data_IF_033445494897
#
_entry.id   IF_033445494897
#
_cell.length_a   1.000
_cell.length_b   1.000
_cell.length_c   1.000
_cell.angle_alpha   90.00
_cell.angle_beta   90.00
_cell.angle_gamma   90.00
#
_symmetry.space_group_name_H-M   'P 1'
#
loop_
_entity.id
_entity.type
_entity.pdbx_description
1 polymer ?
#
# COMPACT_ATOMS: atom_id res chain seq x y z
N UNK A 1 -53.48 36.19 -11.52
CA UNK A 1 -53.02 34.48 -11.29
C UNK A 1 -52.70 34.37 -12.04
N UNK A 2 -50.96 33.90 -11.87
CA UNK A 2 -50.44 33.32 -12.83
C UNK A 2 -50.04 31.80 -12.97
N UNK A 3 -50.23 31.58 -14.56
CA UNK A 3 -50.00 29.92 -14.70
C UNK A 3 -48.43 29.38 -14.77
N UNK A 4 -47.91 28.66 -14.16
CA UNK A 4 -46.49 28.02 -13.79
C UNK A 4 -46.62 27.62 -15.41
N UNK A 5 -45.75 28.32 -15.90
CA UNK A 5 -44.96 27.70 -17.31
C UNK A 5 -43.81 26.48 -16.79
N UNK A 6 -44.06 25.19 -18.00
CA UNK A 6 -43.57 24.35 -17.11
C UNK A 6 -42.79 23.72 -18.38
N UNK A 7 -41.19 24.30 -17.94
CA UNK A 7 -40.52 24.17 -19.30
C UNK A 7 -39.66 22.50 -19.21
N UNK A 8 -40.06 22.11 -20.43
CA UNK A 8 -39.75 20.84 -20.50
C UNK A 8 -38.28 20.83 -21.09
N UNK A 9 -37.23 20.62 -20.37
CA UNK A 9 -35.77 20.13 -20.87
C UNK A 9 -35.95 18.94 -21.05
N UNK A 10 -36.19 18.91 -22.95
CA UNK A 10 -36.00 17.80 -23.46
C UNK A 10 -34.52 17.23 -23.47
N UNK A 11 -33.62 16.55 -22.77
CA UNK A 11 -32.38 15.76 -22.64
C UNK A 11 -32.33 15.30 -23.90
N UNK A 12 -31.89 15.56 -24.80
CA UNK A 12 -31.53 14.79 -25.99
C UNK A 12 -30.52 13.93 -25.72
N UNK A 13 -31.03 12.36 -24.97
CA UNK A 13 -29.95 11.50 -25.15
C UNK A 13 -29.41 11.11 -26.86
N UNK A 14 -28.45 11.47 -26.78
CA UNK A 14 -27.02 10.81 -27.39
C UNK A 14 -27.05 9.41 -26.96
N UNK A 15 -27.33 8.60 -27.34
CA UNK A 15 -27.33 7.27 -27.30
C UNK A 15 -26.07 6.72 -28.19
N UNK A 16 -24.54 7.04 -27.41
CA UNK A 16 -23.65 6.76 -27.93
C UNK A 16 -23.44 5.15 -27.57
N UNK A 17 -23.41 4.64 -28.77
CA UNK A 17 -23.38 2.89 -28.78
C UNK A 17 -22.35 2.28 -27.20
N UNK A 18 -23.35 1.29 -26.25
CA UNK A 18 -22.76 0.47 -25.34
C UNK A 18 -22.08 -0.53 -26.07
N UNK A 19 -20.70 -0.54 -25.33
CA UNK A 19 -19.85 -1.64 -25.65
C UNK A 19 -20.88 -2.76 -25.68
N UNK A 20 -20.62 -3.48 -26.75
CA UNK A 20 -21.30 -5.21 -26.91
C UNK A 20 -20.63 -5.93 -25.76
N UNK A 21 -22.07 -6.47 -24.91
CA UNK A 21 -21.25 -7.87 -23.80
C UNK A 21 -20.53 -6.95 -22.29
N UNK A 22 -20.87 -6.46 -21.27
CA UNK A 22 -20.28 -6.90 -20.18
C UNK A 22 -20.13 -7.78 -19.20
N UNK A 23 -18.70 -8.24 -20.39
CA UNK A 23 -17.34 -9.29 -19.72
C UNK A 23 -16.53 -8.75 -18.70
N UNK A 24 -17.01 -9.08 -17.43
CA UNK A 24 -16.22 -9.14 -16.11
C UNK A 24 -14.58 -9.11 -16.46
N UNK A 25 -14.11 -7.56 -15.95
CA UNK A 25 -13.26 -7.52 -15.86
C UNK A 25 -12.27 -9.17 -15.42
N UNK A 26 -11.19 -9.29 -16.03
CA UNK A 26 -10.34 -10.48 -15.55
C UNK A 26 -9.24 -9.43 -14.31
N UNK A 27 -8.95 -8.72 -14.84
CA UNK A 27 -8.08 -7.56 -14.30
C UNK A 27 -8.89 -6.48 -13.79
N UNK A 28 -8.62 -6.16 -12.36
CA UNK A 28 -9.07 -5.34 -12.19
C UNK A 28 -7.93 -4.33 -10.82
N UNK A 29 -7.69 -3.32 -10.93
CA UNK A 29 -7.26 -2.72 -9.71
C UNK A 29 -8.47 -1.43 -9.31
N UNK A 30 -8.19 -1.08 -8.42
CA UNK A 30 -9.43 -0.59 -7.59
C UNK A 30 -8.03 0.49 -6.50
N UNK A 31 -8.62 2.22 -6.55
CA UNK A 31 -7.60 2.86 -5.58
C UNK A 31 -9.12 3.99 -5.25
N UNK A 32 -9.31 3.80 -4.05
CA UNK A 32 -10.16 4.79 -3.75
C UNK A 32 -9.97 5.64 -2.16
N UNK A 33 -10.17 6.81 -1.99
CA UNK A 33 -9.54 7.39 -0.86
C UNK A 33 -11.13 8.23 -0.34
N UNK A 34 -10.56 8.47 1.04
CA UNK A 34 -11.41 9.65 1.63
C UNK A 34 -10.40 10.28 2.68
N UNK A 35 -10.57 12.01 2.80
CA UNK A 35 -9.86 12.71 3.54
C UNK A 35 -10.74 12.74 5.10
N UNK A 36 -10.55 12.06 6.10
CA UNK A 36 -11.35 12.26 7.48
C UNK A 36 -10.88 13.32 8.27
N UNK A 37 -12.07 13.72 8.87
CA UNK A 37 -12.03 15.32 9.91
C UNK A 37 -10.83 15.47 10.55
N UNK A 38 -10.15 14.22 10.90
CA UNK A 38 -9.59 14.43 11.86
C UNK A 38 -7.76 14.36 11.36
N UNK A 39 -8.07 14.62 10.19
CA UNK A 39 -6.64 14.68 9.48
C UNK A 39 -6.34 13.70 8.81
N UNK A 40 -6.91 12.43 8.78
CA UNK A 40 -6.55 10.95 8.26
C UNK A 40 -7.15 10.85 6.97
N UNK A 41 -6.09 10.36 5.88
CA UNK A 41 -6.33 9.91 5.19
C UNK A 41 -7.00 8.27 5.20
N UNK A 42 -8.38 8.17 4.86
CA UNK A 42 -8.53 6.43 3.99
C UNK A 42 -8.13 5.70 3.04
N UNK A 43 -7.52 4.90 2.80
CA UNK A 43 -7.48 4.58 1.24
C UNK A 43 -8.28 2.85 1.51
N UNK A 44 -9.21 2.86 0.70
CA UNK A 44 -9.54 1.61 0.32
C UNK A 44 -8.47 0.96 -1.48
N UNK A 45 -7.53 0.28 -1.44
CA UNK A 45 -7.34 -0.17 -2.73
C UNK A 45 -6.99 -1.89 -2.80
N UNK A 46 -7.18 -2.38 -3.88
CA UNK A 46 -7.03 -4.03 -4.14
C UNK A 46 -7.20 -4.48 -5.57
N UNK A 47 -7.25 -5.80 -5.67
CA UNK A 47 -7.08 -6.03 -7.18
C UNK A 47 -7.79 -7.62 -7.07
N UNK A 48 -7.53 -8.08 -8.27
CA UNK A 48 -8.88 -9.18 -9.02
C UNK A 48 -7.68 -10.37 -8.45
N UNK A 49 -6.44 -9.93 -9.12
CA UNK A 49 -4.97 -10.62 -9.09
C UNK A 49 -3.65 -9.97 -9.35
N UNK A 50 -2.91 -9.93 -8.36
CA UNK A 50 -1.41 -9.65 -8.52
C UNK A 50 -0.24 -10.63 -9.42
N UNK A 51 -0.57 -10.25 -10.68
CA UNK A 51 0.15 -10.69 -11.55
C UNK A 51 1.50 -9.81 -11.70
N UNK A 52 1.40 -8.67 -10.62
CA UNK A 52 2.76 -7.55 -11.05
C UNK A 52 3.78 -7.68 -9.66
N UNK A 53 4.02 -8.81 -9.80
CA UNK A 53 5.09 -9.63 -8.83
C UNK A 53 5.85 -10.21 -9.97
N UNK A 54 7.22 -10.26 -10.07
CA UNK A 54 8.06 -10.62 -10.78
C UNK A 54 8.25 -12.43 -10.31
N UNK A 55 7.81 -12.74 -12.08
CA UNK A 55 7.75 -14.16 -11.80
C UNK A 55 6.36 -14.82 -12.45
N UNK A 56 5.30 -13.90 -12.65
CA UNK A 56 3.89 -14.63 -13.64
C UNK A 56 3.37 -15.47 -12.66
N UNK A 57 3.50 -15.29 -11.12
CA UNK A 57 2.64 -16.24 -10.60
C UNK A 57 1.09 -15.52 -10.18
N UNK A 58 0.28 -16.49 -10.70
CA UNK A 58 -1.15 -15.93 -9.99
C UNK A 58 -1.31 -15.48 -8.80
N UNK A 59 -1.53 -14.76 -8.16
CA UNK A 59 -1.70 -14.38 -6.54
C UNK A 59 -3.04 -13.99 -6.20
N UNK A 60 -3.31 -14.59 -5.37
CA UNK A 60 -4.94 -13.97 -5.15
C UNK A 60 -4.77 -12.90 -4.84
N UNK A 61 -6.35 -11.89 -5.24
CA UNK A 61 -6.44 -10.48 -5.22
C UNK A 61 -6.38 -10.59 -3.60
N UNK A 62 -5.89 -8.81 -3.28
CA UNK A 62 -5.34 -8.56 -2.19
C UNK A 62 -6.47 -7.27 -2.20
N UNK A 63 -7.07 -7.00 -0.99
CA UNK A 63 -7.59 -5.55 -0.79
C UNK A 63 -7.07 -5.33 0.48
N UNK A 64 -6.71 -3.93 0.31
CA UNK A 64 -5.60 -3.21 1.35
C UNK A 64 -7.00 -2.12 2.04
N UNK A 65 -7.30 -2.26 3.07
CA UNK A 65 -8.09 -0.41 3.51
C UNK A 65 -7.01 -0.22 4.76
N UNK A 66 -6.40 1.18 4.65
CA UNK A 66 -5.11 1.97 5.19
C UNK A 66 -6.13 3.46 5.57
N UNK A 67 -5.80 3.22 7.08
CA UNK A 67 -5.90 4.57 7.63
C UNK A 67 -4.08 5.76 7.55
N UNK A 68 -3.90 6.16 6.91
CA UNK A 68 -2.38 6.79 6.50
C UNK A 68 -2.94 8.56 7.35
N UNK A 69 -1.62 9.37 8.33
CA UNK A 69 -1.32 10.37 9.02
C UNK A 69 -0.48 10.87 8.27
N UNK A 70 0.11 11.91 7.43
CA UNK A 70 1.43 12.83 7.44
C UNK A 70 1.26 13.71 8.49
N UNK A 71 2.42 14.08 9.42
CA UNK A 71 2.21 15.23 10.08
C UNK A 71 3.27 15.42 10.55
N UNK A 72 4.09 16.66 10.95
CA UNK A 72 5.45 16.99 11.60
C UNK A 72 6.07 16.38 10.70
N UNK A 73 6.37 15.96 9.53
CA UNK A 73 7.19 15.33 8.73
C UNK A 73 7.19 13.45 8.91
N UNK A 74 6.60 13.11 9.57
CA UNK A 74 6.21 11.63 10.24
C UNK A 74 5.17 11.02 9.19
N UNK A 75 5.21 9.70 8.85
CA UNK A 75 4.06 9.14 8.44
C UNK A 75 3.46 8.06 9.02
N UNK A 76 2.43 8.05 9.73
CA UNK A 76 1.63 6.80 10.32
C UNK A 76 0.57 6.44 9.20
N UNK A 77 0.87 5.18 9.51
CA UNK A 77 0.10 3.77 8.66
C UNK A 77 -0.37 3.03 9.74
N UNK A 78 -1.76 2.35 9.40
CA UNK A 78 -2.29 1.31 10.19
C UNK A 78 -3.30 0.85 8.59
N UNK A 79 -2.75 -0.33 8.36
CA UNK A 79 -3.41 -0.98 7.05
C UNK A 79 -3.81 -2.22 7.74
N UNK A 80 -5.02 -2.91 6.95
CA UNK A 80 -5.51 -4.08 6.87
C UNK A 80 -5.41 -4.86 5.53
N UNK A 81 -5.00 -5.83 5.69
CA UNK A 81 -4.96 -6.68 3.91
C UNK A 81 -5.67 -7.99 4.52
N UNK A 82 -6.63 -8.28 3.28
CA UNK A 82 -7.09 -9.89 3.46
C UNK A 82 -7.19 -10.14 1.83
N UNK A 83 -7.06 -11.60 2.18
CA UNK A 83 -8.00 -12.18 0.62
C UNK A 83 -8.91 -11.57 0.54
N UNK A 84 -9.48 -11.03 -0.96
CA UNK A 84 -10.55 -10.33 -1.09
C UNK A 84 -11.59 -11.61 -1.25
N UNK A 85 -13.37 -11.14 -0.60
CA UNK A 85 -14.62 -11.90 -0.95
C UNK A 85 -15.65 -11.73 -2.19
N UNK A 86 -14.78 -10.53 -2.67
CA UNK A 86 -15.93 -10.19 -3.88
C UNK A 86 -15.13 -8.88 -4.42
N UNK A 87 -14.74 -8.82 -5.68
CA UNK A 87 -14.46 -7.43 -6.24
C UNK A 87 -14.86 -7.57 -7.85
N UNK A 88 -15.41 -7.07 -8.31
CA UNK A 88 -16.03 -7.29 -9.63
C UNK A 88 -16.23 -5.54 -10.25
N UNK A 89 -15.83 -5.33 -11.68
CA UNK A 89 -16.96 -4.37 -12.49
C UNK A 89 -16.65 -4.71 -13.47
N UNK A 90 -17.76 -3.82 -14.43
CA UNK A 90 -18.15 -4.12 -15.62
C UNK A 90 -17.20 -3.29 -16.78
N UNK A 91 -16.81 -1.75 -16.35
CA UNK A 91 -16.80 -0.94 -17.10
C UNK A 91 -17.87 0.54 -16.44
N UNK A 92 -19.05 -0.14 -16.22
CA UNK A 92 -19.95 1.21 -16.09
C UNK A 92 -20.07 0.96 -14.39
N UNK A 93 -20.48 -0.68 -14.31
CA UNK A 93 -20.88 -1.01 -12.83
C UNK A 93 -20.21 -2.00 -12.32
N UNK A 94 -20.25 -2.21 -10.49
CA UNK A 94 -19.14 -3.07 -9.77
C UNK A 94 -19.65 -3.02 -8.47
N UNK A 95 -18.70 -4.30 -7.80
CA UNK A 95 -19.29 -4.37 -6.46
C UNK A 95 -17.95 -4.27 -5.59
N UNK A 96 -17.61 -4.14 -4.66
CA UNK A 96 -16.57 -4.68 -3.89
C UNK A 96 -17.40 -5.01 -2.20
N UNK A 97 -17.38 -6.45 -2.17
CA UNK A 97 -17.72 -7.26 -0.93
C UNK A 97 -16.34 -7.96 0.12
N UNK A 98 -16.61 -7.91 1.32
CA UNK A 98 -15.81 -8.34 2.19
C UNK A 98 -16.45 -8.81 3.26
N UNK A 99 -16.04 -10.11 3.70
CA UNK A 99 -17.29 -10.28 4.95
C UNK A 99 -15.89 -11.24 5.93
N UNK A 100 -15.39 -10.14 6.63
CA UNK A 100 -14.70 -9.47 7.80
C UNK A 100 -15.08 -10.60 9.29
N UNK A 101 -14.29 -11.69 9.64
CA UNK A 101 -14.93 -12.81 10.37
C UNK A 101 -14.16 -12.55 11.75
N UNK A 102 -12.84 -11.49 11.89
CA UNK A 102 -11.91 -12.31 13.00
C UNK A 102 -11.61 -10.37 13.46
N UNK A 103 -11.50 -10.26 14.61
CA UNK A 103 -11.17 -9.05 15.44
C UNK A 103 -9.49 -8.21 15.76
N UNK A 104 -9.21 -7.31 15.44
CA UNK A 104 -9.73 -6.45 14.38
C UNK A 104 -10.33 -6.99 13.28
N UNK A 105 -11.45 -5.65 12.73
CA UNK A 105 -12.01 -6.37 11.16
C UNK A 105 -12.48 -5.60 10.55
N UNK A 106 -12.98 -5.91 9.13
CA UNK A 106 -13.27 -4.99 7.85
C UNK A 106 -14.26 -5.86 7.13
N UNK A 107 -15.21 -5.28 7.53
CA UNK A 107 -16.26 -5.37 6.40
C UNK A 107 -16.70 -4.44 5.63
N UNK A 108 -17.17 -4.78 4.24
CA UNK A 108 -17.33 -3.51 3.44
C UNK A 108 -18.72 -4.21 2.42
N UNK A 109 -19.65 -3.88 1.82
CA UNK A 109 -20.48 -3.66 0.50
C UNK A 109 -20.94 -2.83 0.14
N UNK A 110 -20.06 -2.51 -0.80
CA UNK A 110 -20.05 -1.07 -1.56
C UNK A 110 -20.35 -1.32 -3.29
N UNK A 111 -21.09 -0.91 -3.63
CA UNK A 111 -21.27 -0.62 -5.13
C UNK A 111 -20.18 0.09 -6.30
N UNK A 112 -19.66 0.60 -6.76
CA UNK A 112 -18.77 0.94 -7.61
C UNK A 112 -19.83 1.59 -8.88
N UNK A 113 -19.65 2.74 -9.38
CA UNK A 113 -20.43 3.47 -10.67
C UNK A 113 -19.41 3.66 -10.81
N UNK A 114 -19.27 3.92 -12.68
CA UNK A 114 -18.46 4.49 -13.23
C UNK A 114 -19.21 6.43 -13.14
N UNK A 115 -18.25 7.41 -12.34
CA UNK A 115 -18.79 8.54 -12.81
C UNK A 115 -18.47 9.50 -14.20
N UNK A 116 -17.20 8.80 -15.09
CA UNK A 116 -16.76 9.51 -16.02
C UNK A 116 -16.49 8.20 -17.02
N UNK A 117 -15.87 8.75 -18.55
CA UNK A 117 -16.08 7.92 -19.38
C UNK A 117 -14.59 7.09 -19.34
N UNK A 118 -14.59 6.28 -19.66
CA UNK A 118 -13.28 5.20 -19.77
C UNK A 118 -12.09 5.33 -20.27
N UNK A 119 -10.93 5.89 -19.80
CA UNK A 119 -10.28 6.77 -20.83
C UNK A 119 -8.77 5.15 -20.94
N UNK A 120 -7.79 5.10 -21.98
CA UNK A 120 -7.05 4.60 -22.14
C UNK A 120 -6.17 4.36 -20.98
N UNK A 121 -5.32 3.34 -20.27
CA UNK A 121 -4.71 3.63 -19.55
C UNK A 121 -3.47 2.42 -19.81
N UNK A 122 -2.34 3.25 -19.72
CA UNK A 122 -0.69 3.12 -20.69
C UNK A 122 -0.17 2.07 -18.80
N UNK A 123 -0.17 2.25 -17.84
CA UNK A 123 0.07 2.07 -16.41
C UNK A 123 0.05 0.51 -16.52
N UNK A 124 -0.42 -0.40 -17.13
CA UNK A 124 -1.18 -1.86 -16.93
C UNK A 124 -0.66 -2.33 -18.31
N UNK A 125 0.10 -3.79 -18.87
CA UNK A 125 -0.26 -3.85 -20.43
C UNK A 125 -0.56 -5.94 -19.76
N UNK A 126 -1.71 -5.39 -20.32
CA UNK A 126 -2.08 -7.01 -20.49
C UNK A 126 -2.15 -7.21 -22.43
N UNK A 127 -0.96 -8.42 -22.59
CA UNK A 127 -0.68 -8.64 -24.14
C UNK A 127 -2.18 -9.16 -24.71
N UNK A 128 -2.63 -8.76 -25.95
CA UNK A 128 -3.78 -8.67 -26.59
C UNK A 128 -4.62 -7.98 -26.50
N UNK A 129 -4.76 -7.26 -25.04
CA UNK A 129 -6.10 -6.66 -24.29
C UNK A 129 -5.79 -5.14 -24.00
N UNK A 130 -6.52 -3.89 -24.38
CA UNK A 130 -6.56 -2.39 -24.06
C UNK A 130 -6.99 -2.98 -22.18
N UNK A 131 -6.49 -1.55 -21.83
CA UNK A 131 -6.41 -1.48 -20.55
C UNK A 131 -7.30 0.01 -20.66
N UNK A 132 -8.04 -0.05 -19.32
CA UNK A 132 -8.71 1.38 -18.87
C UNK A 132 -8.84 1.79 -17.91
N UNK A 133 -8.64 3.09 -17.34
CA UNK A 133 -9.06 3.61 -16.27
C UNK A 133 -10.21 4.43 -16.30
N UNK A 134 -10.85 3.93 -15.33
CA UNK A 134 -12.43 5.20 -15.23
C UNK A 134 -12.66 5.99 -13.81
N UNK A 135 -12.50 6.99 -13.45
CA UNK A 135 -13.40 8.05 -12.12
C UNK A 135 -14.10 6.72 -11.47
N UNK A 136 -15.06 6.04 -10.71
CA UNK A 136 -15.90 5.51 -9.79
C UNK A 136 -16.00 6.37 -8.31
N UNK A 137 -17.39 6.12 -8.32
CA UNK A 137 -17.90 6.51 -7.23
C UNK A 137 -18.17 5.03 -6.42
N UNK A 138 -18.22 5.01 -5.20
CA UNK A 138 -18.28 3.38 -4.77
C UNK A 138 -18.98 4.46 -3.49
N UNK A 139 -20.61 3.69 -3.62
CA UNK A 139 -21.55 4.04 -2.13
C UNK A 139 -22.11 2.68 -1.95
N UNK A 140 -22.66 2.77 -0.17
CA UNK A 140 -22.71 1.78 0.71
C UNK A 140 -22.09 1.98 1.79
N UNK A 141 -21.91 0.33 2.08
CA UNK A 141 -21.14 0.44 3.87
C UNK A 141 -19.60 0.23 4.03
N UNK A 142 -18.73 0.86 4.20
CA UNK A 142 -17.45 0.34 4.70
C UNK A 142 -17.99 0.78 6.19
N UNK A 143 -16.80 -0.88 6.79
CA UNK A 143 -16.90 -0.91 8.45
C UNK A 143 -15.88 -1.03 8.97
N UNK A 144 -14.40 -0.38 9.54
CA UNK A 144 -13.02 -0.88 9.45
C UNK A 144 -13.19 -1.02 11.35
N UNK A 145 -12.96 -1.64 11.73
CA UNK A 145 -12.61 -1.79 13.25
C UNK A 145 -11.33 -2.26 13.62
N UNK A 146 -10.67 -0.85 13.94
CA UNK A 146 -9.23 -0.50 13.88
C UNK A 146 -8.92 -1.46 15.10
N UNK A 147 -9.31 -1.21 16.54
CA UNK A 147 -8.59 -1.69 17.64
C UNK A 147 -7.79 -0.52 18.15
N UNK A 148 -7.56 0.40 17.47
CA UNK A 148 -7.13 1.71 18.15
C UNK A 148 -7.39 2.87 18.61
N UNK A 149 -7.06 3.06 19.46
CA UNK A 149 -7.16 4.10 20.84
C UNK A 149 -7.97 5.39 20.42
N UNK A 150 -7.70 6.05 19.13
CA UNK A 150 -8.10 7.20 18.87
C UNK A 150 -9.12 6.99 17.18
N UNK A 151 -9.13 6.13 16.49
CA UNK A 151 -10.12 5.58 15.23
C UNK A 151 -10.90 4.36 15.25
N UNK A 152 -10.97 3.99 16.73
CA UNK A 152 -12.23 3.17 16.90
C UNK A 152 -12.92 1.98 16.10
N UNK A 153 -13.92 2.87 15.62
CA UNK A 153 -14.58 2.28 14.07
C UNK A 153 -14.70 3.03 13.31
N UNK A 154 -13.88 2.85 12.00
CA UNK A 154 -14.39 4.17 10.67
C UNK A 154 -15.45 3.48 10.06
N UNK A 155 -16.43 4.64 9.93
CA UNK A 155 -17.61 4.40 8.68
C UNK A 155 -17.48 5.29 7.60
N UNK A 156 -17.31 4.64 6.80
CA UNK A 156 -17.51 5.57 5.45
C UNK A 156 -18.74 5.14 4.20
N UNK A 157 -19.73 5.59 3.72
CA UNK A 157 -20.82 5.28 3.14
C UNK A 157 -20.39 5.87 1.60
N UNK A 158 -19.54 6.85 1.21
CA UNK A 158 -19.44 7.16 0.07
C UNK A 158 -17.79 7.68 -0.10
N UNK A 159 -17.63 6.72 -1.16
CA UNK A 159 -15.83 6.96 -1.32
C UNK A 159 -15.24 7.29 -3.16
N UNK A 160 -14.85 8.60 -3.50
CA UNK A 160 -14.55 8.41 -4.88
C UNK A 160 -12.24 7.84 -4.92
N UNK A 161 -12.82 7.01 -6.15
CA UNK A 161 -11.42 6.69 -6.46
C UNK A 161 -11.31 6.34 -8.08
N UNK A 162 -10.86 5.13 -8.09
CA UNK A 162 -10.40 5.30 -9.63
C UNK A 162 -10.10 3.43 -9.77
N UNK A 163 -11.02 3.01 -11.19
CA UNK A 163 -11.06 1.78 -11.15
C UNK A 163 -10.07 1.56 -12.43
N UNK A 164 -8.79 0.49 -12.39
CA UNK A 164 -7.77 0.14 -13.83
C UNK A 164 -8.86 -1.56 -14.49
N UNK A 165 -9.14 -1.65 -15.53
CA UNK A 165 -9.89 -3.01 -15.77
C UNK A 165 -9.33 -2.79 -17.69
N UNK A 166 -9.54 -4.49 -17.62
CA UNK A 166 -9.41 -5.05 -18.94
C UNK A 166 -10.89 -5.45 -19.44
N UNK A 167 -11.02 -4.76 -21.01
CA UNK A 167 -11.97 -5.13 -21.56
C UNK A 167 -11.94 -6.87 -22.27
N UNK A 168 -12.63 -7.76 -21.49
CA UNK A 168 -12.65 -9.47 -22.18
C UNK A 168 -11.39 -10.05 -21.48
N UNK A 169 -11.70 -11.75 -22.16
CA UNK A 169 -10.16 -12.16 -21.08
C UNK A 169 -9.00 -11.86 -21.52
N UNK A 170 -8.28 -11.85 -20.43
CA UNK A 170 -6.43 -10.93 -20.75
C UNK A 170 -5.81 -12.60 -20.05
N UNK A 171 -4.43 -12.44 -21.09
CA UNK A 171 -3.25 -13.16 -20.63
C UNK A 171 -2.96 -12.50 -19.32
N UNK A 172 -1.89 -12.83 -18.39
CA UNK A 172 -1.59 -12.20 -17.38
C UNK A 172 -0.92 -10.63 -17.84
N UNK A 173 -1.63 -9.70 -16.85
CA UNK A 173 -1.33 -8.60 -17.22
C UNK A 173 -0.08 -7.89 -16.85
N UNK A 174 0.92 -7.61 -16.81
CA UNK A 174 2.31 -6.35 -16.03
C UNK A 174 2.39 -4.80 -16.34
N UNK A 175 3.10 -4.59 -15.34
CA UNK A 175 2.81 -2.85 -15.51
C UNK A 175 3.28 -2.75 -17.69
N UNK A 176 2.56 -1.79 -18.08
CA UNK A 176 3.05 -1.36 -19.07
C UNK A 176 3.67 -0.12 -19.46
N UNK A 177 4.06 0.44 -17.82
CA UNK A 177 5.44 0.96 -18.17
C UNK A 177 6.89 -0.08 -18.01
N UNK A 178 7.65 -0.26 -18.64
CA UNK A 178 8.61 -0.84 -18.09
C UNK A 178 8.70 -0.82 -16.63
N UNK A 179 8.38 -2.22 -16.06
CA UNK A 179 7.82 -2.46 -14.51
C UNK A 179 8.71 -1.04 -13.66
N UNK A 180 7.71 -0.01 -13.61
CA UNK A 180 8.02 1.40 -12.76
C UNK A 180 9.10 0.93 -12.21
N UNK A 181 10.74 1.35 -12.53
CA UNK A 181 11.95 0.51 -12.93
C UNK A 181 11.90 -0.09 -11.39
N UNK A 182 11.98 -1.01 -11.23
CA UNK A 182 11.27 -1.86 -10.01
C UNK A 182 11.42 -1.26 -8.93
N UNK A 183 10.85 -0.12 -8.49
CA UNK A 183 11.42 1.03 -7.66
C UNK A 183 13.27 0.54 -7.08
N UNK A 184 14.05 0.68 -8.05
CA UNK A 184 15.22 -0.38 -7.48
C UNK A 184 15.28 0.26 -6.74
N UNK A 185 15.78 -0.04 -5.24
CA UNK A 185 16.08 0.80 -4.64
C UNK A 185 17.51 1.08 -4.49
N UNK A 186 17.92 2.08 -5.38
CA UNK A 186 19.86 2.44 -5.62
C UNK A 186 20.15 3.27 -4.00
N UNK A 187 19.66 2.63 -2.91
CA UNK A 187 19.69 2.83 -1.65
C UNK A 187 20.02 2.29 -0.67
N UNK A 188 20.55 2.37 -0.50
CA UNK A 188 21.20 1.49 0.82
C UNK A 188 20.29 1.82 1.87
N UNK A 189 20.09 0.29 2.82
CA UNK A 189 19.20 -0.07 3.69
C UNK A 189 19.60 -0.84 4.46
N UNK A 190 19.31 -0.81 6.00
CA UNK A 190 19.23 -1.59 6.80
C UNK A 190 18.10 -1.81 7.47
N UNK A 191 17.45 -3.07 7.43
CA UNK A 191 16.52 -3.79 7.84
C UNK A 191 16.69 -4.79 8.68
N UNK A 192 15.78 -5.26 9.80
CA UNK A 192 15.83 -6.07 10.36
C UNK A 192 14.98 -7.77 9.74
N UNK A 193 14.98 -8.64 10.26
CA UNK A 193 14.28 -9.58 8.96
C UNK A 193 13.22 -9.41 8.78
N UNK A 194 12.15 -9.31 7.93
CA UNK A 194 11.22 -8.87 7.00
C UNK A 194 9.90 -9.81 8.04
N UNK A 195 10.08 -11.08 8.08
CA UNK A 195 9.54 -11.91 8.82
C UNK A 195 9.35 -11.74 10.59
N UNK A 196 10.61 -10.54 11.16
CA UNK A 196 10.35 -10.58 12.70
C UNK A 196 9.34 -9.15 12.85
N UNK A 197 8.62 -9.63 13.81
CA UNK A 197 7.98 -8.62 14.31
C UNK A 197 8.12 -7.92 15.81
N UNK A 198 8.36 -6.67 16.02
CA UNK A 198 8.54 -5.62 15.03
C UNK A 198 9.75 -5.83 14.17
N UNK A 199 9.66 -5.44 12.97
CA UNK A 199 10.46 -4.76 11.95
C UNK A 199 10.74 -3.56 11.97
N UNK A 200 12.34 -3.23 11.64
CA UNK A 200 12.69 -1.96 11.60
C UNK A 200 13.29 -1.82 10.19
N UNK A 201 13.02 -1.14 9.70
CA UNK A 201 14.13 -0.19 8.33
C UNK A 201 14.67 1.14 8.55
N UNK A 202 16.16 1.12 7.95
CA UNK A 202 16.74 2.45 8.05
C UNK A 202 16.84 2.52 6.57
N UNK A 203 16.47 3.59 5.57
CA UNK A 203 17.07 3.36 3.88
C UNK A 203 18.07 5.30 4.64
N UNK A 204 19.20 5.34 3.94
CA UNK A 204 20.08 6.52 3.28
C UNK A 204 20.26 7.09 2.32
N UNK A 205 20.35 6.30 1.37
CA UNK A 205 20.24 6.83 -0.03
C UNK A 205 19.95 6.39 -1.35
N UNK A 206 18.16 6.26 -0.96
CA UNK A 206 17.41 6.34 -2.33
C UNK A 206 17.03 7.55 -3.32
N UNK A 207 17.62 7.25 -4.08
CA UNK A 207 17.27 8.45 -5.26
C UNK A 207 15.77 8.33 -5.01
N UNK A 208 14.55 9.28 -4.79
CA UNK A 208 15.28 10.55 -4.79
C UNK A 208 15.29 10.94 -2.76
N UNK A 209 16.44 11.32 -2.51
CA UNK A 209 16.87 12.23 -1.86
C UNK A 209 16.14 11.74 -0.23
N UNK A 210 15.75 10.51 -0.18
CA UNK A 210 14.28 10.05 0.54
C UNK A 210 14.87 8.97 2.08
N UNK A 211 15.65 9.92 3.16
CA UNK A 211 15.99 9.07 4.38
C UNK A 211 15.41 8.92 5.18
N UNK A 212 14.72 7.44 5.52
CA UNK A 212 14.15 7.25 6.41
C UNK A 212 14.29 6.38 7.72
N UNK A 213 14.06 6.14 8.86
CA UNK A 213 13.61 5.27 9.74
C UNK A 213 11.89 5.05 9.78
N UNK A 214 11.75 3.50 9.39
CA UNK A 214 10.75 3.08 9.91
C UNK A 214 10.54 1.79 10.44
N UNK A 215 9.60 1.95 11.42
CA UNK A 215 9.59 0.85 12.36
C UNK A 215 7.78 0.09 11.85
N UNK A 216 7.77 -1.37 11.94
CA UNK A 216 6.45 -2.14 11.18
C UNK A 216 6.41 -3.03 12.41
N UNK A 217 4.78 -2.76 13.22
CA UNK A 217 4.43 -4.16 13.93
C UNK A 217 3.53 -5.11 12.95
N UNK A 218 3.35 -6.07 12.91
CA UNK A 218 2.84 -6.77 11.85
C UNK A 218 1.88 -7.84 12.86
N UNK A 219 0.15 -8.35 12.71
CA UNK A 219 -0.36 -9.42 13.40
C UNK A 219 -1.46 -9.72 12.65
N UNK A 220 -1.86 -11.21 12.28
CA UNK A 220 -2.44 -11.43 10.59
C UNK A 220 -2.38 -10.54 9.91
N UNK A 221 -3.78 -10.07 9.80
CA UNK A 221 -4.24 -9.36 8.59
C UNK A 221 -3.69 -8.00 8.92
N UNK A 222 -3.46 -7.58 10.03
CA UNK A 222 -3.06 -6.05 10.69
C UNK A 222 -1.13 -5.39 10.07
N UNK A 223 -1.18 -4.62 9.89
CA UNK A 223 0.16 -3.82 9.73
C UNK A 223 0.13 -2.64 10.47
N UNK A 224 1.00 -1.96 11.37
CA UNK A 224 1.26 -0.53 11.73
C UNK A 224 2.45 -0.38 11.50
N UNK A 225 2.98 0.98 11.03
CA UNK A 225 3.98 1.73 10.63
C UNK A 225 4.31 3.34 10.83
N UNK A 226 5.04 3.67 11.37
CA UNK A 226 5.66 4.89 11.72
C UNK A 226 6.85 4.87 11.22
N UNK A 227 6.58 5.77 10.41
CA UNK A 227 8.05 6.26 9.44
C UNK A 227 8.48 7.85 9.61
N UNK A 228 9.56 8.32 9.89
CA UNK A 228 9.94 9.27 9.77
C UNK A 228 11.13 9.62 9.02
N UNK A 229 11.23 10.88 9.12
CA UNK A 229 12.46 11.37 7.66
C UNK A 229 13.64 11.62 8.73
N UNK A 230 14.95 11.42 8.17
CA UNK A 230 16.41 11.12 8.73
C UNK A 230 16.81 12.53 8.02
N UNK A 231 17.23 13.70 8.25
CA UNK A 231 17.82 14.72 8.22
C UNK A 231 19.24 14.39 7.78
N UNK A 232 20.15 13.49 8.50
CA UNK A 232 21.35 13.16 8.85
C UNK A 232 21.37 11.39 8.64
N UNK A 233 22.90 11.38 8.28
CA UNK A 233 22.92 9.82 8.09
C UNK A 233 23.01 9.10 9.41
N UNK A 234 22.52 8.17 9.99
CA UNK A 234 21.99 7.75 11.34
C UNK A 234 23.13 6.25 11.52
N UNK A 235 23.94 6.32 10.68
CA UNK A 235 24.99 5.43 10.88
C UNK A 235 26.41 5.72 11.16
N UNK A 236 26.82 5.16 12.18
CA UNK A 236 28.07 4.89 12.61
C UNK A 236 28.78 3.65 12.95
N UNK A 237 30.22 3.44 13.07
CA UNK A 237 30.68 2.26 13.60
C UNK A 237 31.42 1.48 12.67
N UNK A 238 31.96 0.50 12.06
CA UNK A 238 32.89 -0.14 11.47
C UNK A 238 32.55 -1.52 10.69
N UNK A 239 32.99 -2.01 9.78
CA UNK A 239 32.78 -3.36 9.36
C UNK A 239 32.24 -4.53 10.45
N UNK A 240 31.38 -5.38 10.80
CA UNK A 240 31.28 -6.26 11.29
C UNK A 240 30.30 -5.61 12.30
N UNK A 241 30.19 -4.36 12.62
CA UNK A 241 29.11 -3.60 13.85
C UNK A 241 28.68 -2.34 13.23
N UNK A 242 27.48 -2.35 12.80
CA UNK A 242 26.73 -1.01 12.28
C UNK A 242 26.18 -0.14 13.82
N UNK A 243 25.94 0.79 13.58
CA UNK A 243 25.08 1.30 14.99
C UNK A 243 24.62 2.61 13.97
N UNK A 244 23.21 1.98 14.79
CA UNK A 244 21.92 2.94 13.84
C UNK A 244 21.11 3.95 15.21
N UNK A 245 21.56 4.96 14.97
CA UNK A 245 21.24 5.94 16.04
C UNK A 245 20.05 7.08 15.48
N UNK A 246 18.74 6.96 15.79
CA UNK A 246 17.17 7.45 15.44
C UNK A 246 17.66 8.87 16.17
N UNK A 247 16.66 9.69 15.84
CA UNK A 247 16.54 11.13 16.45
C UNK A 247 15.94 11.05 17.86
N UNK A 248 16.87 11.93 19.12
CA UNK A 248 16.81 12.04 20.35
C UNK A 248 15.05 12.18 20.75
N UNK A 249 14.51 13.04 19.36
CA UNK A 249 13.29 13.75 19.99
C UNK A 249 12.45 13.30 18.91
N UNK A 250 10.88 13.41 18.83
CA UNK A 250 10.47 13.11 17.81
C UNK A 250 10.11 11.85 18.15
N UNK A 251 8.34 10.97 17.36
CA UNK A 251 7.95 10.44 17.05
C UNK A 251 8.57 8.84 16.78
N UNK A 252 9.77 8.75 16.20
CA UNK A 252 10.30 7.37 16.37
C UNK A 252 12.13 7.78 16.43
N UNK A 253 12.39 7.26 18.08
CA UNK A 253 13.73 7.31 18.78
C UNK A 253 14.25 6.11 19.16
N UNK A 254 15.09 5.85 19.30
CA UNK A 254 15.92 5.00 20.10
C UNK A 254 17.42 4.52 18.90
N UNK A 255 18.44 3.22 19.78
CA UNK A 255 19.43 2.68 18.64
C UNK A 255 18.95 1.64 18.87
N UNK A 256 20.38 1.07 17.50
CA UNK A 256 20.44 -0.34 17.00
C UNK A 256 21.86 -0.90 17.02
N UNK A 257 22.19 -1.73 17.37
CA UNK A 257 23.69 -2.50 16.42
C UNK A 257 23.21 -3.52 16.00
N UNK A 258 23.61 -3.66 15.26
CA UNK A 258 23.67 -4.55 13.73
C UNK A 258 24.62 -5.63 13.98
N UNK A 259 25.26 -6.91 14.38
CA UNK A 259 26.48 -7.37 14.62
C UNK A 259 26.56 -8.20 13.45
N UNK A 260 27.08 -7.94 12.42
CA UNK A 260 27.55 -8.74 10.91
C UNK A 260 27.81 -9.54 11.53
N UNK A 261 28.01 -11.51 11.42
CA UNK A 261 28.12 -12.39 11.33
C UNK A 261 28.27 -13.60 9.95
N UNK A 262 27.83 -13.31 8.84
CA UNK A 262 28.34 -13.96 8.01
C UNK A 262 28.57 -13.28 6.58
N UNK A 263 28.93 -13.68 5.99
CA UNK A 263 29.65 -13.73 4.23
C UNK A 263 28.32 -12.95 3.38
N UNK A 264 28.61 -11.99 2.91
CA UNK A 264 27.54 -11.59 1.66
C UNK A 264 27.59 -12.62 0.96
N UNK A 265 25.89 -12.83 0.90
CA UNK A 265 25.35 -13.45 -0.03
C UNK A 265 24.96 -12.54 -1.61
N UNK A 266 26.11 -12.37 -2.35
CA UNK A 266 25.41 -11.47 -3.51
C UNK A 266 24.01 -12.16 -3.74
N UNK A 267 22.95 -11.76 -4.31
CA UNK A 267 21.55 -12.17 -4.91
C UNK A 267 21.81 -11.08 -5.86
N UNK A 268 21.51 -11.45 -6.90
CA UNK A 268 20.89 -10.36 -7.79
C UNK A 268 19.63 -10.60 -7.76
N UNK A 269 18.76 -9.43 -7.46
CA UNK A 269 17.72 -8.82 -7.93
C UNK A 269 17.08 -8.91 -9.21
N UNK A 270 16.33 -10.60 -9.45
CA UNK A 270 16.20 -10.65 -11.06
C UNK A 270 14.93 -9.42 -11.08
N UNK A 271 14.33 -8.56 -10.48
CA UNK A 271 13.55 -7.72 -11.25
C UNK A 271 14.55 -6.19 -11.60
N UNK A 272 15.50 -6.15 -10.44
CA UNK A 272 16.33 -4.87 -10.31
C UNK A 272 17.60 -5.08 -11.31
N UNK A 273 18.18 -6.39 -11.18
CA UNK A 273 19.24 -6.47 -11.50
C UNK A 273 20.70 -5.94 -10.94
N UNK A 274 20.79 -5.11 -10.15
CA UNK A 274 21.27 -4.58 -8.81
C UNK A 274 21.50 -5.77 -8.03
N UNK A 275 22.86 -6.18 -7.86
CA UNK A 275 23.54 -7.19 -6.61
C UNK A 275 23.06 -6.46 -5.55
N UNK A 276 22.33 -7.28 -4.87
CA UNK A 276 21.90 -7.30 -3.01
C UNK A 276 23.01 -7.85 -2.30
N UNK A 277 23.63 -7.14 -1.20
CA UNK A 277 24.25 -8.03 -1.15
C UNK A 277 23.90 -8.71 1.20
N UNK A 278 22.56 -9.30 0.69
CA UNK A 278 22.56 -10.06 1.69
C UNK A 278 23.49 -10.07 3.15
N UNK A 279 23.32 -9.73 4.09
CA UNK A 279 24.25 -9.84 5.37
C UNK A 279 23.51 -10.32 6.29
N UNK A 280 24.05 -11.56 6.81
CA UNK A 280 23.24 -12.67 8.09
C UNK A 280 23.96 -12.08 8.92
N UNK A 281 23.59 -11.77 10.63
CA UNK A 281 23.70 -11.31 11.92
C UNK A 281 22.79 -10.96 12.74
N UNK A 282 22.92 -10.41 13.89
CA UNK A 282 22.20 -10.02 15.17
C UNK A 282 21.70 -8.60 15.49
N UNK A 283 20.81 -8.36 15.78
CA UNK A 283 20.33 -6.93 16.17
C UNK A 283 19.93 -6.93 17.44
N UNK A 284 20.56 -5.80 18.52
CA UNK A 284 20.36 -5.35 19.87
C UNK A 284 20.18 -4.10 19.80
N UNK A 285 19.25 -3.33 20.43
CA UNK A 285 18.80 -2.37 20.77
C UNK A 285 17.42 -1.99 21.27
N UNK A 286 16.87 -0.51 21.31
CA UNK A 286 15.86 -0.38 21.31
C UNK A 286 15.21 0.80 20.40
N UNK A 287 13.79 0.30 20.44
CA UNK A 287 12.81 1.60 19.81
C UNK A 287 12.08 1.99 20.25
N UNK A 288 11.61 3.01 20.07
CA UNK A 288 10.13 3.88 20.85
C UNK A 288 10.01 4.39 19.76
N UNK A 289 8.53 4.16 19.57
CA UNK A 289 7.40 4.97 18.59
C UNK A 289 6.14 4.88 19.08
N UNK A 290 6.08 6.19 18.99
CA UNK A 290 4.94 7.43 19.54
C UNK A 290 3.52 7.60 18.59
N UNK A 291 3.54 6.40 17.97
CA UNK A 291 1.90 6.43 17.48
C UNK A 291 0.87 7.32 18.08
N UNK A 292 0.24 8.00 17.33
CA UNK A 292 -0.95 9.05 17.69
C UNK A 292 -2.09 8.12 17.70
N UNK A 293 -2.23 7.08 16.98
CA UNK A 293 -3.74 6.68 16.84
C UNK A 293 -3.21 5.06 17.60
N UNK A 294 -2.68 4.49 17.96
CA UNK A 294 -2.60 3.52 18.28
C UNK A 294 -2.05 3.38 19.89
N UNK A 295 -0.68 3.99 20.26
CA UNK A 295 -0.03 4.52 21.68
C UNK A 295 1.51 4.32 21.68
N UNK A 296 2.22 4.89 22.65
CA UNK A 296 3.75 4.47 22.10
C UNK A 296 4.02 3.02 22.70
N UNK A 297 4.65 2.33 21.97
CA UNK A 297 5.08 1.28 21.74
C UNK A 297 6.67 1.20 21.85
N UNK A 298 7.35 0.23 22.72
CA UNK A 298 9.01 -0.09 22.93
C UNK A 298 9.20 -1.08 22.12
N UNK A 299 9.98 -1.13 21.07
CA UNK A 299 10.53 -2.08 20.39
C UNK A 299 11.94 -2.73 21.26
N UNK A 300 12.25 -4.10 22.11
CA UNK A 300 13.32 -4.42 22.43
C UNK A 300 14.13 -5.63 21.70
N UNK A 301 15.06 -5.32 21.12
CA UNK A 301 16.09 -6.30 20.34
C UNK A 301 16.73 -7.27 21.06
N UNK A 302 16.43 -8.22 21.46
CA UNK A 302 18.22 -8.85 22.39
C UNK A 302 18.38 -10.09 21.06
N UNK A 303 19.44 -10.26 20.99
CA UNK A 303 20.22 -10.95 19.99
C UNK A 303 19.36 -11.48 18.69
N UNK A 304 17.97 -10.57 18.20
CA UNK A 304 17.12 -10.92 16.96
C UNK A 304 17.96 -11.05 15.73
N UNK A 305 17.60 -12.37 15.06
CA UNK A 305 18.43 -13.09 13.94
C UNK A 305 17.85 -12.04 12.88
N UNK A 306 18.68 -11.82 11.83
CA UNK A 306 18.13 -11.52 10.48
C UNK A 306 18.34 -10.30 10.25
N UNK A 307 19.13 -9.65 9.67
CA UNK A 307 18.81 -8.08 8.82
C UNK A 307 18.97 -8.40 7.61
N UNK A 308 18.91 -7.46 6.76
CA UNK A 308 19.43 -7.46 5.03
C UNK A 308 19.55 -5.59 4.77
N UNK A 309 20.83 -6.09 4.86
CA UNK A 309 21.96 -4.72 3.96
C UNK A 309 21.59 -4.80 2.72
N UNK A 310 21.21 -3.84 1.99
CA UNK A 310 20.95 -3.37 0.73
C UNK A 310 21.93 -2.46 0.68
N UNK A 311 23.26 -2.64 -0.06
CA UNK A 311 24.02 -2.10 -0.82
C UNK A 311 24.28 -1.97 -2.42
N UNK A 312 23.83 -1.32 -3.18
CA UNK A 312 24.04 -1.39 -4.58
C UNK A 312 25.89 -1.20 -5.28
N UNK A 313 26.02 -2.39 -5.72
CA UNK A 313 27.67 -2.37 -5.50
C UNK A 313 27.70 -1.70 -7.43
#
# INVERSE_FOLDING_TARGET
MRRPVVIALAASAVALGGAPGALAADHLWLDARASLSSGWDLRVSGNTDDNSFAGGVPSSGVLNVALQLRRGGAQEYHGYGSAQDELSFDGTAGRLRIVGNDAPSLEADLTLEATGLPAPDLRLACPGTPMYSVAVALTGTLRLRTGLRLLGTVRVNSLAGTVEYNDGPAGPCFSSSTVPPPICRDGRALATAQESTPFVDVSWDSRPLYRYARITYRHGAWSHSLEVPLMHSPFSGRLGELRVKLPRRGPLRGTLVFHLQRRETPSKDPTCGTTQTISAGTVTGRVVAAFRAWRTRTAVFADAAGFVVDDPS
#
